data_IF_560511505352
#
_entry.id   IF_560511505352
#
_cell.length_a   1.000
_cell.length_b   1.000
_cell.length_c   1.000
_cell.angle_alpha   90.00
_cell.angle_beta   90.00
_cell.angle_gamma   90.00
#
_symmetry.space_group_name_H-M   'P 1'
#
loop_
_entity.id
_entity.type
_entity.pdbx_description
1 polymer ?
#
# COMPACT_ATOMS: atom_id res chain seq x y z
N UNK A 1 23.91 50.25 6.74
CA UNK A 1 22.60 50.05 6.88
C UNK A 1 22.26 49.90 8.45
N UNK A 2 20.83 50.80 8.89
CA UNK A 2 20.12 51.01 10.08
C UNK A 2 19.98 50.15 11.00
N UNK A 3 19.71 50.70 12.45
CA UNK A 3 19.30 49.34 13.04
C UNK A 3 18.29 48.70 13.06
N UNK A 4 16.99 49.72 12.59
CA UNK A 4 15.72 49.08 11.82
C UNK A 4 15.98 48.19 10.48
N UNK A 5 16.67 48.47 9.65
CA UNK A 5 16.92 47.44 8.17
C UNK A 5 17.31 46.42 8.61
N UNK A 6 18.38 46.26 9.35
CA UNK A 6 18.86 45.06 10.37
C UNK A 6 17.82 43.86 11.02
N UNK A 7 17.00 44.81 11.76
CA UNK A 7 15.66 43.87 12.73
C UNK A 7 14.74 43.66 11.61
N UNK A 8 14.21 44.64 10.43
CA UNK A 8 13.26 43.78 9.54
C UNK A 8 14.13 42.34 8.78
N UNK A 9 15.12 42.55 8.47
CA UNK A 9 15.83 41.55 7.51
C UNK A 9 15.96 40.23 8.26
N UNK A 10 16.69 40.45 9.64
CA UNK A 10 16.51 39.07 11.20
C UNK A 10 15.06 38.82 11.00
N UNK A 11 13.88 39.40 11.19
CA UNK A 11 12.37 39.15 11.00
C UNK A 11 11.81 38.52 10.07
N UNK A 12 12.36 38.75 8.91
CA UNK A 12 11.73 38.02 7.75
C UNK A 12 12.75 36.70 7.63
N UNK A 13 14.02 36.84 8.00
CA UNK A 13 14.73 35.32 7.94
C UNK A 13 14.36 34.40 8.88
N UNK A 14 13.77 35.07 10.54
CA UNK A 14 13.14 34.13 10.83
C UNK A 14 11.95 33.55 10.51
N UNK A 15 10.99 34.20 9.54
CA UNK A 15 9.30 33.62 9.17
C UNK A 15 10.05 32.95 8.42
N UNK A 16 11.26 33.07 7.10
CA UNK A 16 11.76 31.92 6.34
C UNK A 16 12.18 30.90 7.32
N UNK A 17 12.42 30.34 7.78
CA UNK A 17 13.09 29.26 9.03
C UNK A 17 11.70 28.54 9.63
N UNK A 18 10.49 29.09 9.73
CA UNK A 18 9.89 28.61 10.22
C UNK A 18 8.56 27.56 9.02
N UNK A 19 8.84 27.83 7.95
CA UNK A 19 8.01 26.90 6.85
C UNK A 19 9.25 25.21 7.30
N UNK A 20 9.35 24.70 8.38
CA UNK A 20 9.67 23.84 8.36
C UNK A 20 8.71 22.75 7.04
N UNK A 21 9.56 22.22 5.83
CA UNK A 21 8.59 21.62 5.30
C UNK A 21 7.96 20.42 6.10
N UNK A 22 6.89 20.36 6.92
CA UNK A 22 6.62 18.70 7.18
C UNK A 22 6.73 17.91 6.08
N UNK A 23 8.07 16.87 6.16
CA UNK A 23 8.12 16.01 5.56
C UNK A 23 7.12 15.24 5.56
N UNK A 24 6.48 14.75 4.80
CA UNK A 24 5.06 14.48 4.43
C UNK A 24 5.53 12.70 5.24
N UNK A 25 5.17 12.11 6.14
CA UNK A 25 5.17 10.64 6.81
C UNK A 25 4.50 10.04 5.39
N UNK A 26 5.30 9.58 4.59
CA UNK A 26 4.63 9.16 3.18
C UNK A 26 3.83 7.69 3.65
N UNK A 27 4.33 6.84 4.75
CA UNK A 27 3.71 5.66 5.48
C UNK A 27 3.17 6.01 6.41
N UNK A 28 2.35 7.57 6.87
CA UNK A 28 1.31 7.28 7.66
C UNK A 28 0.61 8.64 7.22
N UNK A 29 0.42 9.27 5.94
CA UNK A 29 0.23 10.68 5.14
C UNK A 29 -1.70 10.70 5.23
N UNK A 30 -2.25 9.59 6.01
CA UNK A 30 -3.79 9.72 5.73
C UNK A 30 -4.00 10.52 7.33
N UNK A 31 -3.06 10.15 7.87
CA UNK A 31 -3.41 10.80 9.38
C UNK A 31 -3.53 11.96 9.54
N UNK A 32 -2.95 12.53 8.31
CA UNK A 32 -3.35 13.78 7.86
C UNK A 32 -4.72 14.82 7.34
N UNK A 33 -5.36 13.71 6.86
CA UNK A 33 -6.83 13.69 6.66
C UNK A 33 -7.93 14.29 8.13
N UNK A 34 -8.77 14.85 7.80
CA UNK A 34 -10.07 15.00 8.13
C UNK A 34 -10.87 13.54 8.59
N UNK A 35 -11.53 13.55 9.74
CA UNK A 35 -12.20 11.92 9.67
C UNK A 35 -13.83 12.10 8.94
N UNK A 36 -14.20 12.95 8.27
CA UNK A 36 -14.94 13.18 7.57
C UNK A 36 -15.08 13.77 5.90
N UNK A 37 -13.51 13.44 5.39
CA UNK A 37 -13.53 13.22 4.48
C UNK A 37 -14.05 12.23 3.36
N UNK A 38 -14.93 12.32 2.59
CA UNK A 38 -15.48 11.05 2.19
C UNK A 38 -14.59 10.64 1.05
N UNK A 39 -14.49 9.28 1.32
CA UNK A 39 -13.11 8.27 0.32
C UNK A 39 -13.33 8.72 -0.99
N UNK A 40 -14.70 8.90 -1.77
CA UNK A 40 -14.32 9.39 -2.94
C UNK A 40 -14.14 10.67 -3.51
N UNK A 41 -13.74 11.26 -2.32
CA UNK A 41 -12.62 12.69 -2.67
C UNK A 41 -11.69 12.63 -2.82
N UNK A 42 -10.97 11.30 -2.34
CA UNK A 42 -9.50 10.84 -2.15
C UNK A 42 -8.93 10.52 -3.56
N UNK A 43 -7.53 11.25 -3.87
CA UNK A 43 -6.75 10.84 -5.25
C UNK A 43 -5.76 9.89 -4.34
N UNK A 44 -5.91 8.41 -4.52
CA UNK A 44 -5.34 7.70 -3.94
C UNK A 44 -4.10 7.06 -4.49
N UNK A 45 -2.92 7.35 -4.37
CA UNK A 45 -1.94 6.22 -4.73
C UNK A 45 -1.87 4.63 -4.88
N UNK A 46 -2.06 4.43 -6.31
CA UNK A 46 -2.23 2.83 -6.66
C UNK A 46 -1.27 2.37 -7.70
N UNK A 47 -1.09 1.12 -7.70
CA UNK A 47 0.17 -0.13 -8.52
C UNK A 47 -0.94 -1.01 -8.83
N UNK A 48 -0.48 -1.13 -10.32
CA UNK A 48 -0.86 -2.60 -10.89
C UNK A 48 -0.22 -3.63 -10.74
N UNK A 49 -0.91 -4.69 -10.72
CA UNK A 49 -0.32 -5.70 -10.55
C UNK A 49 1.05 -5.63 -9.44
N UNK A 50 0.87 -5.54 -8.48
CA UNK A 50 1.25 -4.86 -7.35
C UNK A 50 2.07 -5.61 -6.69
N UNK A 51 2.11 -6.90 -6.92
CA UNK A 51 3.05 -8.12 -6.63
C UNK A 51 4.00 -8.64 -7.67
N UNK A 52 3.95 -7.66 -8.72
CA UNK A 52 4.99 -8.23 -10.45
C UNK A 52 6.34 -7.93 -9.93
N UNK A 53 6.80 -8.76 -9.68
CA UNK A 53 8.22 -8.26 -9.46
C UNK A 53 9.22 -9.11 -10.21
N UNK A 54 8.95 -10.33 -10.63
CA UNK A 54 9.53 -11.01 -11.79
C UNK A 54 9.22 -11.00 -13.10
N UNK A 55 9.85 -11.73 -13.89
CA UNK A 55 9.45 -12.03 -15.28
C UNK A 55 9.92 -10.78 -16.54
N UNK A 56 11.03 -10.10 -16.02
CA UNK A 56 11.55 -9.62 -17.07
C UNK A 56 11.12 -8.38 -17.37
N UNK A 57 11.03 -7.81 -18.98
CA UNK A 57 10.96 -6.55 -19.42
C UNK A 57 8.89 -6.97 -19.82
N UNK A 58 8.67 -8.25 -19.97
CA UNK A 58 7.57 -8.49 -20.37
C UNK A 58 6.57 -8.34 -19.37
N UNK A 59 6.97 -9.20 -18.01
CA UNK A 59 5.64 -9.74 -16.84
C UNK A 59 6.36 -8.68 -15.86
N UNK A 60 7.19 -8.19 -15.68
CA UNK A 60 7.34 -7.18 -14.49
C UNK A 60 7.08 -5.95 -14.52
N UNK A 61 5.93 -5.30 -13.46
CA UNK A 61 5.23 -4.47 -13.14
C UNK A 61 5.97 -3.33 -12.62
N UNK A 62 6.19 -4.21 -11.45
CA UNK A 62 6.97 -3.35 -10.13
C UNK A 62 8.84 -3.10 -10.32
N UNK A 63 9.05 -2.75 -9.53
CA UNK A 63 10.48 -2.41 -9.15
C UNK A 63 10.94 -2.51 -7.52
N UNK A 64 9.77 -2.43 -7.09
CA UNK A 64 10.12 -2.30 -5.51
C UNK A 64 8.98 -2.99 -4.70
N UNK A 65 8.91 -4.06 -3.62
CA UNK A 65 8.36 -4.62 -2.70
C UNK A 65 6.86 -4.41 -2.73
N UNK A 66 6.09 -5.03 -2.12
CA UNK A 66 4.75 -4.19 -1.36
C UNK A 66 4.66 -3.57 -0.26
N UNK A 67 5.88 -4.11 0.59
CA UNK A 67 6.05 -2.87 1.97
C UNK A 67 6.67 -1.93 1.43
N UNK A 68 8.02 -1.76 0.27
CA UNK A 68 8.46 -0.58 0.13
C UNK A 68 7.17 0.22 -0.24
N UNK A 69 6.21 -0.55 -1.39
CA UNK A 69 5.25 0.28 -1.69
C UNK A 69 4.55 1.28 -0.88
N UNK A 70 4.22 0.48 0.02
CA UNK A 70 3.29 0.89 1.50
C UNK A 70 4.35 1.79 2.11
N UNK A 71 5.49 2.06 2.30
CA UNK A 71 6.41 2.93 2.80
C UNK A 71 7.07 4.06 2.02
N UNK A 72 6.57 3.68 0.60
CA UNK A 72 6.31 4.98 -0.14
C UNK A 72 4.64 5.80 -0.29
N UNK A 73 4.25 5.50 0.36
CA UNK A 73 2.78 5.96 0.27
C UNK A 73 1.48 4.86 -0.83
N UNK A 74 1.82 3.85 -1.66
CA UNK A 74 0.63 3.56 -1.83
C UNK A 74 0.20 2.82 -1.12
N UNK A 75 -1.13 2.73 -1.58
CA UNK A 75 -2.81 2.84 -0.56
C UNK A 75 -3.25 1.76 -1.59
N UNK A 76 -3.74 1.71 -2.89
CA UNK A 76 -4.20 0.83 -3.70
C UNK A 76 -3.60 -0.29 -4.05
N UNK A 77 -3.90 -0.98 -4.36
CA UNK A 77 -2.82 -2.61 -4.20
C UNK A 77 -3.51 -3.24 -5.35
N UNK A 78 -3.29 -3.94 -6.96
CA UNK A 78 -4.06 -4.94 -7.74
C UNK A 78 -2.94 -6.43 -7.54
N UNK A 79 -3.77 -6.71 -6.61
CA UNK A 79 -3.11 -8.24 -6.45
C UNK A 79 -3.76 -9.71 -7.06
N UNK A 80 -3.12 -10.22 -8.05
CA UNK A 80 -3.32 -11.40 -8.71
C UNK A 80 -3.22 -12.77 -8.58
N UNK A 81 -4.06 -13.01 -8.32
CA UNK A 81 -4.04 -14.76 -7.65
C UNK A 81 -4.31 -15.96 -7.99
N UNK A 82 -3.29 -17.00 -7.99
CA UNK A 82 -3.76 -18.76 -8.68
C UNK A 82 -3.79 -19.32 -7.47
N UNK A 83 -4.59 -20.43 -7.08
CA UNK A 83 -4.77 -21.86 -6.97
C UNK A 83 -3.52 -22.20 -6.84
N UNK A 84 -2.66 -22.83 -5.98
CA UNK A 84 -1.23 -23.88 -6.39
C UNK A 84 -2.10 -25.07 -5.83
N UNK A 85 -0.86 -25.88 -6.37
CA UNK A 85 -1.28 -27.58 -5.71
C UNK A 85 -0.99 -27.57 -4.18
N UNK A 86 -0.21 -26.57 -3.95
CA UNK A 86 -0.08 -26.80 -2.39
C UNK A 86 -1.23 -26.50 -1.41
N UNK A 87 -2.06 -26.05 -2.09
CA UNK A 87 -3.51 -25.44 -0.99
C UNK A 87 -3.13 -24.18 -0.78
N UNK A 88 -2.42 -23.11 -1.38
CA UNK A 88 -2.49 -21.80 -1.13
C UNK A 88 -2.66 -21.41 -2.32
N UNK A 89 -2.92 -19.30 -2.15
CA UNK A 89 -3.40 -18.63 -3.30
C UNK A 89 -1.70 -17.71 -4.09
N UNK A 90 -1.03 -18.53 -4.60
CA UNK A 90 -0.13 -17.83 -4.96
C UNK A 90 -0.21 -16.23 -5.74
N UNK A 91 1.00 -15.42 -5.64
CA UNK A 91 0.56 -14.52 -6.59
C UNK A 91 1.17 -14.46 -8.05
N UNK A 92 0.49 -13.86 -8.83
CA UNK A 92 1.06 -14.13 -10.55
C UNK A 92 0.91 -13.28 -10.95
N UNK A 93 1.61 -12.74 -12.74
CA UNK A 93 1.06 -12.21 -13.49
C UNK A 93 1.37 -12.70 -14.66
N UNK A 94 0.25 -12.93 -15.07
CA UNK A 94 -0.58 -13.90 -16.44
C UNK A 94 0.30 -15.65 -15.99
N UNK A 95 0.95 -16.17 -16.73
CA UNK A 95 2.10 -17.13 -16.10
C UNK A 95 2.69 -17.31 -15.28
N UNK A 96 3.44 -15.97 -15.08
CA UNK A 96 4.45 -15.95 -14.31
C UNK A 96 4.08 -15.98 -12.34
N UNK A 97 5.03 -17.03 -11.87
CA UNK A 97 4.74 -17.18 -10.55
C UNK A 97 5.69 -16.10 -9.65
N UNK A 98 5.31 -15.12 -8.77
CA UNK A 98 5.57 -14.16 -8.45
C UNK A 98 6.84 -14.88 -6.91
N UNK A 99 6.86 -16.26 -7.04
CA UNK A 99 7.94 -16.83 -5.93
C UNK A 99 7.15 -16.08 -4.67
N UNK A 100 5.83 -15.70 -4.38
CA UNK A 100 4.87 -15.25 -3.01
C UNK A 100 3.55 -15.50 -2.85
N UNK A 101 3.32 -16.06 -1.88
CA UNK A 101 1.47 -16.46 -1.33
C UNK A 101 0.99 -15.50 -0.63
N UNK A 102 -0.21 -15.29 -1.08
CA UNK A 102 -1.24 -14.25 -0.40
C UNK A 102 -1.42 -14.20 1.40
N UNK A 103 -1.02 -15.77 1.50
CA UNK A 103 -1.73 -15.97 3.19
C UNK A 103 -0.60 -15.93 3.92
N UNK A 104 0.96 -16.00 3.49
CA UNK A 104 2.20 -16.21 3.97
C UNK A 104 2.69 -15.17 3.89
N UNK A 105 2.52 -14.25 3.07
CA UNK A 105 3.81 -13.05 2.67
C UNK A 105 2.88 -11.68 2.61
N UNK A 106 1.89 -11.99 1.90
CA UNK A 106 1.30 -10.24 1.62
C UNK A 106 0.81 -9.75 2.40
N UNK A 107 -0.25 -10.87 2.59
CA UNK A 107 -1.40 -10.93 3.80
C UNK A 107 -0.83 -10.57 4.93
N UNK A 108 -0.11 -10.80 5.53
CA UNK A 108 0.75 -10.41 6.30
C UNK A 108 1.40 -9.10 6.59
N UNK A 109 1.91 -8.82 5.55
CA UNK A 109 2.66 -7.63 5.27
C UNK A 109 1.29 -6.20 5.10
N UNK A 110 0.65 -6.44 4.61
CA UNK A 110 -0.62 -5.42 5.19
C UNK A 110 -1.21 -5.06 6.23
N UNK A 111 -1.19 -6.46 7.08
CA UNK A 111 -1.86 -6.45 8.76
C UNK A 111 -0.47 -5.98 9.32
N UNK A 112 0.49 -5.97 9.49
CA UNK A 112 1.74 -5.59 10.01
C UNK A 112 1.85 -3.91 9.47
N UNK A 113 1.33 -3.70 8.43
CA UNK A 113 1.52 -2.48 7.80
C UNK A 113 0.28 -1.60 9.17
N UNK A 114 -0.77 -2.22 8.57
CA UNK A 114 -2.07 -1.34 9.76
C UNK A 114 -2.21 -1.70 10.87
N UNK A 115 -1.35 -2.70 11.52
CA UNK A 115 -1.16 -2.43 12.74
C UNK A 115 -0.17 -1.24 13.39
N UNK A 116 0.84 -1.03 12.40
CA UNK A 116 1.61 0.38 12.79
C UNK A 116 1.51 1.07 12.32
N UNK A 117 0.77 1.59 11.64
CA UNK A 117 -0.20 2.64 11.17
C UNK A 117 -1.42 2.89 11.29
N UNK A 118 -2.50 2.99 12.34
CA UNK A 118 -3.68 2.53 12.35
C UNK A 118 -4.50 4.15 11.97
N UNK A 119 -3.56 4.86 11.39
CA UNK A 119 -4.67 5.94 10.23
C UNK A 119 -4.31 5.46 8.54
N UNK A 120 -4.14 4.54 9.03
CA UNK A 120 -4.05 3.96 7.16
C UNK A 120 -4.85 3.37 6.63
N UNK A 121 -5.68 3.22 5.96
CA UNK A 121 -6.39 2.61 4.78
C UNK A 121 -6.21 1.74 4.02
N UNK A 122 -6.38 0.70 3.28
CA UNK A 122 -5.72 0.08 2.29
C UNK A 122 -6.74 -0.37 1.21
N UNK A 123 -6.92 -0.46 -0.02
CA UNK A 123 -7.46 -0.36 -1.11
C UNK A 123 -7.10 -2.31 -1.94
N UNK A 124 -7.53 -3.07 -1.75
CA UNK A 124 -6.89 -4.11 -2.60
C UNK A 124 -8.00 -4.61 -2.94
N UNK A 125 -7.41 -4.67 -4.78
CA UNK A 125 -8.25 -5.94 -5.08
C UNK A 125 -7.63 -7.14 -5.97
N UNK A 126 -8.66 -8.07 -5.79
CA UNK A 126 -7.85 -9.18 -5.47
C UNK A 126 -8.60 -10.16 -6.88
N UNK A 127 -7.55 -10.35 -7.34
CA UNK A 127 -8.32 -10.71 -8.56
C UNK A 127 -7.79 -12.41 -9.09
N UNK A 128 -8.80 -12.82 -9.86
CA UNK A 128 -8.25 -14.55 -10.30
C UNK A 128 -7.27 -14.26 -11.66
N UNK A 129 -6.20 -14.97 -11.50
CA UNK A 129 -5.31 -14.77 -13.24
C UNK A 129 -5.00 -15.79 -13.54
N UNK A 130 -5.17 -16.98 -13.19
CA UNK A 130 -5.69 -18.27 -13.87
C UNK A 130 -5.82 -18.93 -12.91
N UNK A 131 -5.71 -20.51 -13.33
CA UNK A 131 -5.95 -22.38 -12.65
C UNK A 131 -7.48 -22.27 -12.26
N UNK A 132 -7.67 -23.09 -11.19
CA UNK A 132 -9.25 -23.86 -11.17
C UNK A 132 -9.97 -22.60 -10.28
N UNK A 133 -11.38 -22.05 -10.55
CA UNK A 133 -12.15 -21.33 -10.02
C UNK A 133 -12.61 -22.01 -8.99
N UNK A 134 -12.77 -22.80 -8.88
CA UNK A 134 -13.60 -23.12 -7.15
C UNK A 134 -12.15 -23.59 -6.44
N UNK A 135 -11.32 -24.10 -6.53
CA UNK A 135 -10.35 -24.15 -5.08
C UNK A 135 -9.56 -22.64 -5.51
N UNK A 136 -9.94 -21.32 -6.17
CA UNK A 136 -9.26 -20.34 -6.16
C UNK A 136 -10.63 -19.42 -5.16
N UNK A 137 -11.41 -19.70 -5.21
CA UNK A 137 -12.72 -18.89 -4.18
C UNK A 137 -12.62 -19.52 -3.08
N UNK A 138 -12.32 -21.04 -3.26
CA UNK A 138 -12.58 -21.77 -2.14
C UNK A 138 -11.37 -21.08 -0.60
N UNK A 139 -10.41 -21.14 -1.51
CA UNK A 139 -9.05 -21.02 -0.84
C UNK A 139 -9.51 -19.23 -0.21
N UNK A 140 -9.22 -18.24 -0.69
CA UNK A 140 -10.06 -16.65 -1.05
C UNK A 140 -10.93 -16.53 0.39
N UNK A 141 -11.89 -17.63 0.10
CA UNK A 141 -12.95 -17.00 0.94
C UNK A 141 -12.44 -17.95 2.31
N UNK A 142 -11.56 -19.02 2.61
CA UNK A 142 -11.26 -19.16 3.74
C UNK A 142 -10.17 -18.17 4.53
N UNK A 143 -9.43 -17.29 3.70
CA UNK A 143 -8.41 -16.24 4.07
C UNK A 143 -8.93 -15.10 4.47
N UNK A 144 -9.95 -15.09 3.64
CA UNK A 144 -10.83 -13.66 4.32
C UNK A 144 -11.77 -13.84 5.22
N UNK A 145 -12.45 -14.90 6.00
CA UNK A 145 -13.47 -15.46 6.60
C UNK A 145 -12.29 -16.07 7.73
N UNK A 146 -11.09 -15.69 8.12
CA UNK A 146 -10.19 -15.88 9.59
C UNK A 146 -10.96 -14.75 10.11
N UNK A 147 -11.43 -15.19 11.50
CA UNK A 147 -11.70 -14.26 12.23
C UNK A 147 -10.63 -13.09 12.91
N UNK A 148 -9.43 -13.77 12.89
CA UNK A 148 -8.32 -12.58 13.42
C UNK A 148 -7.91 -11.73 12.74
N UNK A 149 -8.58 -11.88 11.33
CA UNK A 149 -8.43 -10.48 10.73
C UNK A 149 -9.84 -9.77 10.31
N UNK A 150 -11.12 -10.12 11.25
CA UNK A 150 -12.04 -9.25 11.27
C UNK A 150 -12.00 -7.57 11.45
N UNK A 151 -11.02 -7.16 12.34
CA UNK A 151 -10.48 -5.76 12.79
C UNK A 151 -10.08 -5.32 11.49
N UNK A 152 -9.38 -5.64 10.38
CA UNK A 152 -8.93 -5.40 9.41
C UNK A 152 -9.79 -4.58 8.18
N UNK A 153 -11.01 -5.36 8.24
CA UNK A 153 -12.21 -6.04 6.89
C UNK A 153 -13.12 -4.55 7.24
N UNK A 154 -13.49 -3.85 6.17
CA UNK A 154 -14.58 -3.09 6.31
C UNK A 154 -15.84 -3.26 5.12
#
# INVERSE_FOLDING_TARGET
MTRKTLLIVLCLMAMVTTVSAQMLNRSAWMKGLTDDVPVCRLTIPATHDSGALLGGEALQTQDISIREQLEAGVRGFDIRLQACENGKLGVYHSVQFQETYWETEVLPIFIDFLKRYPSEMLFVSLKKEGGDSEAYCRLLSTSLNDKTLAPYWV
#
